data_IF_455523024433
#
_entry.id   IF_455523024433
#
_cell.length_a   1.000
_cell.length_b   1.000
_cell.length_c   1.000
_cell.angle_alpha   90.00
_cell.angle_beta   90.00
_cell.angle_gamma   90.00
#
_symmetry.space_group_name_H-M   'P 1'
#
loop_
_entity.id
_entity.type
_entity.pdbx_description
1 polymer ?
#
# COMPACT_ATOMS: atom_id res chain seq x y z
N UNK A 1 -57.12 -40.31 18.35
CA UNK A 1 -55.94 -40.80 18.24
C UNK A 1 -54.55 -40.07 19.03
N UNK A 2 -54.10 -39.90 20.29
CA UNK A 2 -53.40 -39.61 20.80
C UNK A 2 -51.71 -39.76 19.79
N UNK A 3 -51.22 -38.89 19.03
CA UNK A 3 -49.69 -38.87 18.60
C UNK A 3 -49.31 -38.31 19.58
N UNK A 4 -48.65 -39.06 20.53
CA UNK A 4 -47.34 -38.73 21.26
C UNK A 4 -46.16 -38.67 20.30
N UNK A 5 -45.57 -37.03 20.62
CA UNK A 5 -44.69 -36.57 19.94
C UNK A 5 -43.78 -36.79 20.95
N UNK A 6 -42.36 -37.21 20.99
CA UNK A 6 -41.18 -37.17 22.24
C UNK A 6 -40.92 -35.61 22.22
N UNK A 7 -41.16 -35.35 23.14
CA UNK A 7 -41.05 -33.81 23.93
C UNK A 7 -39.43 -34.28 24.19
N UNK A 8 -38.36 -33.08 24.17
CA UNK A 8 -37.29 -33.19 24.70
C UNK A 8 -37.30 -32.77 26.07
N UNK A 9 -37.14 -34.05 26.76
CA UNK A 9 -36.76 -34.10 28.55
C UNK A 9 -36.04 -32.91 29.16
N UNK A 10 -35.14 -32.13 28.19
CA UNK A 10 -33.51 -31.43 28.81
C UNK A 10 -34.17 -30.03 28.97
N UNK A 11 -34.05 -29.00 29.00
CA UNK A 11 -34.49 -27.21 29.10
C UNK A 11 -32.55 -26.76 28.26
N UNK A 12 -33.14 -25.79 27.27
CA UNK A 12 -32.83 -25.40 26.39
C UNK A 12 -31.02 -25.30 26.72
N UNK A 13 -31.38 -24.42 28.13
CA UNK A 13 -30.07 -24.27 28.85
C UNK A 13 -29.38 -25.13 29.20
N UNK A 14 -29.72 -26.59 29.35
CA UNK A 14 -29.03 -27.78 29.54
C UNK A 14 -28.54 -28.17 28.50
N UNK A 15 -29.29 -27.96 27.23
CA UNK A 15 -28.57 -28.56 25.87
C UNK A 15 -27.75 -27.57 25.44
N UNK A 16 -27.39 -26.64 25.70
CA UNK A 16 -26.68 -25.50 24.71
C UNK A 16 -25.20 -25.56 26.16
N UNK A 17 -25.16 -26.16 26.90
CA UNK A 17 -23.90 -26.53 27.65
C UNK A 17 -23.15 -27.43 27.57
N UNK A 18 -24.54 -28.57 27.26
CA UNK A 18 -23.62 -29.96 27.15
C UNK A 18 -22.59 -30.18 25.54
N UNK A 19 -21.53 -30.29 25.58
CA UNK A 19 -20.94 -30.27 24.45
C UNK A 19 -20.90 -31.07 23.76
N UNK A 20 -21.13 -32.11 23.94
CA UNK A 20 -21.74 -34.05 23.38
C UNK A 20 -22.99 -33.31 22.26
N UNK A 21 -24.38 -32.83 22.62
CA UNK A 21 -25.05 -32.20 21.94
C UNK A 21 -24.25 -30.88 21.06
N UNK A 22 -23.46 -30.08 21.13
CA UNK A 22 -22.68 -29.27 20.82
C UNK A 22 -22.16 -29.76 19.02
N UNK A 23 -21.52 -30.88 19.55
CA UNK A 23 -20.92 -31.54 18.62
C UNK A 23 -21.81 -32.66 17.64
N UNK A 24 -22.96 -33.15 18.46
CA UNK A 24 -23.40 -34.17 17.35
C UNK A 24 -24.33 -33.02 16.51
N UNK A 25 -24.74 -32.25 16.94
CA UNK A 25 -25.84 -30.29 16.10
C UNK A 25 -24.38 -30.23 14.40
N UNK A 26 -23.31 -30.06 15.09
CA UNK A 26 -22.35 -29.54 14.19
C UNK A 26 -22.01 -30.74 13.73
N UNK A 27 -21.46 -31.74 13.58
CA UNK A 27 -21.70 -32.80 12.78
C UNK A 27 -22.66 -33.33 11.93
N UNK A 28 -23.73 -33.13 12.51
CA UNK A 28 -25.25 -33.33 11.36
C UNK A 28 -24.94 -32.27 10.22
N UNK A 29 -25.06 -30.71 10.63
CA UNK A 29 -25.19 -29.55 10.06
C UNK A 29 -23.50 -30.10 8.68
N UNK A 30 -22.25 -29.93 9.31
CA UNK A 30 -21.30 -29.33 8.17
C UNK A 30 -21.05 -30.43 8.02
N UNK A 31 -21.43 -31.98 8.45
CA UNK A 31 -20.39 -33.32 8.18
C UNK A 31 -21.69 -34.35 7.23
N UNK A 32 -22.85 -33.95 7.60
CA UNK A 32 -23.89 -34.63 6.99
C UNK A 32 -24.60 -33.92 6.28
N UNK A 33 -24.37 -32.69 6.42
CA UNK A 33 -24.95 -32.09 5.14
C UNK A 33 -27.01 -31.11 5.64
N UNK A 34 -26.82 -32.22 6.50
CA UNK A 34 -28.51 -31.99 6.92
C UNK A 34 -28.96 -30.16 7.04
N UNK A 35 -30.17 -30.12 6.95
CA UNK A 35 -31.18 -28.63 7.09
C UNK A 35 -31.15 -28.09 9.05
N UNK A 36 -30.99 -27.13 9.44
CA UNK A 36 -31.32 -26.96 10.93
C UNK A 36 -32.75 -27.63 10.84
N UNK A 37 -33.85 -27.52 10.25
CA UNK A 37 -34.84 -27.66 10.38
C UNK A 37 -35.13 -29.36 10.74
N UNK A 38 -34.17 -30.31 9.60
CA UNK A 38 -34.21 -31.70 9.69
C UNK A 38 -33.75 -32.38 11.22
N UNK A 39 -32.60 -31.42 11.65
CA UNK A 39 -32.01 -31.40 12.94
C UNK A 39 -33.02 -31.31 14.10
N UNK A 40 -33.58 -30.22 13.83
CA UNK A 40 -34.39 -29.66 15.17
C UNK A 40 -35.25 -31.27 14.67
N UNK A 41 -35.62 -31.27 14.20
CA UNK A 41 -37.08 -32.73 13.75
C UNK A 41 -35.96 -34.03 14.52
N UNK A 42 -34.96 -34.52 14.69
CA UNK A 42 -34.14 -35.25 15.05
C UNK A 42 -33.87 -35.37 16.45
N UNK A 43 -33.88 -34.32 16.80
CA UNK A 43 -33.39 -33.75 17.89
C UNK A 43 -34.31 -33.51 18.71
N UNK A 44 -35.47 -33.27 18.83
CA UNK A 44 -36.40 -33.38 19.14
C UNK A 44 -36.99 -31.34 20.03
N UNK A 45 -35.90 -30.41 19.63
CA UNK A 45 -36.02 -29.45 19.96
C UNK A 45 -36.41 -28.10 18.67
N UNK A 46 -36.38 -27.12 19.48
CA UNK A 46 -36.65 -25.95 17.99
C UNK A 46 -35.98 -25.54 17.34
N UNK A 47 -35.96 -25.08 16.20
CA UNK A 47 -34.94 -24.59 15.08
C UNK A 47 -34.01 -23.60 15.51
N UNK A 48 -34.69 -22.69 16.73
CA UNK A 48 -34.20 -21.37 17.06
C UNK A 48 -32.87 -22.28 18.11
N UNK A 49 -33.21 -22.76 19.26
CA UNK A 49 -32.15 -23.92 19.59
C UNK A 49 -30.71 -24.53 19.04
N UNK A 50 -31.30 -25.58 17.57
CA UNK A 50 -30.47 -25.47 16.58
C UNK A 50 -29.37 -24.76 16.36
N UNK A 51 -29.83 -23.04 15.82
CA UNK A 51 -29.32 -21.95 15.17
C UNK A 51 -27.81 -21.96 16.29
N UNK A 52 -28.56 -21.13 17.25
CA UNK A 52 -27.59 -20.78 18.88
C UNK A 52 -26.90 -22.60 19.29
N UNK A 53 -26.84 -23.53 18.93
CA UNK A 53 -26.31 -24.30 19.36
C UNK A 53 -24.98 -24.29 18.45
N UNK A 54 -25.19 -24.38 16.68
CA UNK A 54 -24.23 -23.87 16.08
C UNK A 54 -23.36 -23.47 16.61
N UNK A 55 -23.73 -22.00 16.49
CA UNK A 55 -23.18 -20.61 17.35
C UNK A 55 -22.45 -21.16 18.30
N UNK A 56 -22.54 -21.46 19.28
CA UNK A 56 -21.89 -21.96 20.60
C UNK A 56 -21.04 -23.10 19.85
N UNK A 57 -20.89 -24.28 19.24
CA UNK A 57 -20.04 -24.69 18.86
C UNK A 57 -18.57 -23.93 18.46
N UNK A 58 -18.96 -23.03 17.39
CA UNK A 58 -18.16 -21.99 16.84
C UNK A 58 -17.19 -21.33 18.48
N UNK A 59 -18.21 -20.51 19.18
CA UNK A 59 -17.95 -20.11 20.06
C UNK A 59 -16.86 -20.78 21.06
N UNK A 60 -16.85 -22.33 21.31
CA UNK A 60 -16.22 -22.96 22.00
C UNK A 60 -14.89 -23.66 21.23
N UNK A 61 -14.90 -23.36 19.92
CA UNK A 61 -14.07 -24.06 19.11
C UNK A 61 -14.06 -25.17 18.96
N UNK A 62 -15.26 -25.71 19.06
CA UNK A 62 -15.50 -27.07 18.79
C UNK A 62 -15.74 -27.23 17.36
N UNK A 63 -16.30 -26.35 16.07
CA UNK A 63 -16.06 -26.10 14.92
C UNK A 63 -15.18 -25.09 14.61
N UNK A 64 -14.63 -25.13 13.52
CA UNK A 64 -13.07 -24.23 13.28
C UNK A 64 -13.75 -23.74 11.46
N UNK A 65 -14.32 -23.10 11.53
CA UNK A 65 -14.70 -22.63 9.88
C UNK A 65 -13.31 -22.25 9.04
N UNK A 66 -13.07 -22.58 8.02
CA UNK A 66 -11.55 -22.08 7.41
C UNK A 66 -12.20 -22.10 5.85
N UNK A 67 -12.21 -20.57 5.51
CA UNK A 67 -12.31 -20.27 4.09
C UNK A 67 -10.91 -20.60 3.21
N UNK A 68 -11.26 -22.10 2.26
CA UNK A 68 -9.98 -21.56 1.71
C UNK A 68 -9.89 -21.04 0.18
N UNK A 69 -9.07 -19.86 0.04
CA UNK A 69 -8.69 -18.89 -0.93
C UNK A 69 -8.27 -20.22 -2.25
N UNK A 70 -8.91 -19.16 -3.34
CA UNK A 70 -8.07 -20.14 -4.62
C UNK A 70 -6.53 -20.06 -4.44
N UNK A 71 -6.21 -21.15 -4.80
CA UNK A 71 -5.23 -21.44 -4.72
C UNK A 71 -3.86 -20.80 -4.82
N UNK A 72 -3.65 -20.14 -5.96
CA UNK A 72 -2.50 -18.57 -6.13
C UNK A 72 -2.80 -17.61 -5.20
N UNK A 73 -4.32 -17.15 -5.43
CA UNK A 73 -5.19 -16.03 -4.20
C UNK A 73 -4.34 -16.11 -2.65
N UNK A 74 -4.57 -17.16 -2.20
CA UNK A 74 -4.38 -18.05 -1.07
C UNK A 74 -2.89 -17.64 0.03
N UNK A 75 -1.88 -18.37 -1.20
CA UNK A 75 -0.82 -18.65 -0.80
C UNK A 75 -0.12 -16.84 -0.75
N UNK A 76 -0.70 -15.71 -1.44
CA UNK A 76 -0.64 -14.51 -1.57
C UNK A 76 -0.51 -13.84 -1.14
N UNK A 77 -2.27 -14.28 -0.04
CA UNK A 77 -2.66 -13.66 1.12
C UNK A 77 -1.88 -13.28 2.31
N UNK A 78 -1.81 -15.17 2.27
CA UNK A 78 -0.79 -15.47 3.67
C UNK A 78 0.58 -15.04 3.68
N UNK A 79 1.20 -15.06 2.59
CA UNK A 79 2.32 -14.15 2.37
C UNK A 79 2.47 -12.93 2.92
N UNK A 80 1.25 -12.40 2.05
CA UNK A 80 1.52 -10.67 2.20
C UNK A 80 0.62 -10.59 3.72
N UNK A 81 0.03 -11.03 4.68
CA UNK A 81 0.21 -11.22 6.00
C UNK A 81 1.36 -11.30 6.89
N UNK A 82 2.19 -12.15 6.34
CA UNK A 82 3.27 -12.69 7.30
C UNK A 82 4.57 -11.62 6.79
N UNK A 83 4.76 -11.08 5.92
CA UNK A 83 5.23 -10.38 5.54
C UNK A 83 5.01 -8.69 6.09
N UNK A 84 3.89 -8.30 5.86
CA UNK A 84 3.12 -7.19 6.82
C UNK A 84 3.65 -7.45 8.00
N UNK A 85 3.77 -8.37 8.87
CA UNK A 85 3.39 -8.50 10.37
C UNK A 85 5.19 -8.33 10.59
N UNK A 86 5.90 -8.84 9.69
CA UNK A 86 7.39 -8.71 9.88
C UNK A 86 7.92 -7.32 9.44
N UNK A 87 7.65 -6.58 8.12
CA UNK A 87 8.22 -5.79 7.73
C UNK A 87 6.91 -4.26 8.81
N UNK A 88 6.71 -4.63 9.65
CA UNK A 88 5.57 -3.47 10.59
C UNK A 88 4.67 -2.58 9.48
N UNK A 89 4.63 -2.87 8.15
CA UNK A 89 3.86 -2.06 7.55
C UNK A 89 2.19 -2.20 7.63
N UNK A 90 1.39 -1.06 7.30
CA UNK A 90 0.06 -1.44 7.71
C UNK A 90 -0.51 -1.95 6.66
N UNK A 91 -0.35 -2.06 5.23
CA UNK A 91 -0.74 -2.90 4.60
C UNK A 91 0.42 -3.14 3.93
N UNK A 92 0.12 -4.88 2.77
CA UNK A 92 1.00 -5.01 1.89
C UNK A 92 0.31 -5.94 0.93
N UNK A 93 -0.10 -5.59 -0.08
CA UNK A 93 -0.17 -6.42 -1.45
C UNK A 93 0.42 -6.62 -2.09
N UNK A 94 0.57 -7.86 -2.53
CA UNK A 94 1.00 -8.57 -3.18
C UNK A 94 -0.10 -8.88 -4.53
N UNK A 95 0.82 -8.74 -5.64
CA UNK A 95 0.08 -9.31 -6.92
C UNK A 95 0.31 -10.27 -7.48
N UNK A 96 0.22 -11.30 -8.24
CA UNK A 96 0.56 -12.56 -8.69
C UNK A 96 1.89 -11.97 -9.61
N UNK A 97 3.00 -12.15 -9.61
CA UNK A 97 4.37 -13.07 -10.09
C UNK A 97 4.10 -13.63 -11.24
N UNK A 98 4.55 -13.55 -12.47
CA UNK A 98 4.38 -14.31 -13.43
C UNK A 98 5.76 -15.17 -13.29
N UNK A 99 5.82 -17.02 -13.89
CA UNK A 99 6.80 -17.13 -13.69
C UNK A 99 7.50 -16.68 -15.30
N UNK A 100 8.96 -15.91 -14.48
CA UNK A 100 9.84 -16.34 -15.58
C UNK A 100 9.94 -17.86 -16.57
N UNK A 101 9.28 -18.04 -17.40
CA UNK A 101 9.20 -18.85 -18.43
C UNK A 101 10.46 -17.76 -19.78
N UNK A 102 11.54 -18.58 -19.80
CA UNK A 102 12.44 -18.23 -20.71
C UNK A 102 11.74 -18.08 -22.57
N UNK A 103 10.75 -18.23 -22.39
CA UNK A 103 9.92 -18.29 -24.19
C UNK A 103 9.03 -16.98 -24.57
N UNK A 104 8.83 -16.28 -23.42
CA UNK A 104 8.37 -14.95 -23.70
C UNK A 104 9.59 -14.16 -23.89
N UNK A 105 9.53 -12.92 -25.05
CA UNK A 105 10.65 -11.67 -25.01
C UNK A 105 9.86 -10.95 -23.93
N UNK A 106 11.13 -10.88 -22.85
CA UNK A 106 11.02 -10.05 -21.72
C UNK A 106 10.12 -8.71 -21.48
N UNK A 107 10.35 -8.23 -22.92
CA UNK A 107 9.06 -6.54 -22.63
C UNK A 107 8.21 -7.00 -22.17
N UNK A 108 7.22 -7.91 -22.78
CA UNK A 108 5.75 -7.97 -22.43
C UNK A 108 5.57 -8.51 -21.72
N UNK A 109 6.49 -9.18 -20.44
CA UNK A 109 6.14 -9.63 -19.55
C UNK A 109 6.67 -8.59 -18.58
N UNK A 110 7.41 -8.03 -18.58
CA UNK A 110 7.52 -6.72 -17.55
C UNK A 110 6.16 -5.79 -17.80
N UNK A 111 5.63 -5.30 -18.72
CA UNK A 111 4.49 -4.17 -18.66
C UNK A 111 3.39 -4.79 -17.86
N UNK A 112 3.31 -6.53 -18.08
CA UNK A 112 2.03 -7.19 -17.39
C UNK A 112 1.87 -7.14 -16.04
N UNK A 113 3.18 -7.40 -15.67
CA UNK A 113 3.24 -6.92 -13.92
C UNK A 113 3.34 -5.88 -13.22
N UNK A 114 4.34 -4.97 -14.06
CA UNK A 114 3.80 -3.36 -13.78
C UNK A 114 2.62 -3.23 -14.00
N UNK A 115 1.81 -3.20 -14.77
CA UNK A 115 0.51 -3.11 -14.62
C UNK A 115 -0.63 -3.73 -13.54
N UNK A 116 -0.57 -4.70 -13.08
CA UNK A 116 -1.05 -5.57 -11.96
C UNK A 116 -0.66 -4.40 -10.84
N UNK A 117 0.36 -4.55 -10.37
CA UNK A 117 1.38 -3.94 -9.44
C UNK A 117 0.36 -2.18 -10.03
N UNK A 118 1.13 -1.33 -10.83
CA UNK A 118 0.01 0.33 -10.82
C UNK A 118 -1.56 -0.23 -10.83
N UNK A 119 -2.72 -1.23 -10.81
CA UNK A 119 -3.58 -1.03 -11.10
C UNK A 119 -4.01 -1.29 -9.22
N UNK A 120 -3.32 -2.15 -9.15
CA UNK A 120 -3.49 -2.47 -7.14
C UNK A 120 -3.32 -1.43 -6.46
N UNK A 121 -2.17 -0.43 -6.62
CA UNK A 121 -1.88 1.02 -6.12
C UNK A 121 -2.81 2.09 -6.67
N UNK A 122 -3.69 1.86 -7.48
CA UNK A 122 -4.37 3.18 -8.02
C UNK A 122 -5.86 2.84 -6.98
N UNK A 123 -5.70 1.79 -6.87
CA UNK A 123 -7.28 0.88 -6.03
C UNK A 123 -6.93 1.04 -4.60
N UNK A 124 -6.43 0.97 -4.15
CA UNK A 124 -5.61 0.86 -2.93
C UNK A 124 -5.53 2.90 -2.67
N UNK A 125 -5.11 3.59 -3.43
CA UNK A 125 -5.00 5.22 -3.26
C UNK A 125 -6.77 5.84 -3.33
N UNK A 126 -7.63 4.84 -4.23
CA UNK A 126 -9.11 5.47 -3.94
C UNK A 126 -9.60 5.52 -2.69
N UNK A 127 -9.23 3.62 -2.33
CA UNK A 127 -10.11 3.37 -1.06
C UNK A 127 -9.31 4.23 -0.08
N UNK A 128 -8.04 5.31 0.19
CA UNK A 128 -7.71 5.29 1.72
C UNK A 128 -7.94 7.37 1.46
N UNK A 129 -8.25 7.32 -0.07
CA UNK A 129 -7.78 9.39 -0.25
C UNK A 129 -9.25 9.61 0.43
N UNK A 130 -9.12 10.95 1.12
CA UNK A 130 -10.49 11.38 1.42
C UNK A 130 -10.65 12.87 0.98
N UNK A 131 -11.85 13.27 2.15
CA UNK A 131 -11.80 15.04 1.85
C UNK A 131 -10.51 15.74 2.98
N UNK A 132 -10.11 16.96 2.98
CA UNK A 132 -8.96 17.54 3.17
C UNK A 132 -7.71 17.06 3.25
N UNK A 133 -7.43 15.81 2.56
CA UNK A 133 -6.48 15.57 2.40
C UNK A 133 -5.37 16.40 1.71
N UNK A 134 -3.96 16.05 2.22
CA UNK A 134 -2.64 16.67 1.10
C UNK A 134 -2.30 15.33 0.32
N UNK A 135 -2.30 15.67 -0.66
CA UNK A 135 -1.51 14.20 -1.63
C UNK A 135 -0.27 14.96 -2.32
N UNK A 136 0.77 14.02 -1.44
CA UNK A 136 2.28 14.78 -1.97
C UNK A 136 2.21 13.38 -3.29
N UNK A 137 2.64 13.47 -4.40
CA UNK A 137 3.54 12.63 -5.29
C UNK A 137 4.74 12.84 -5.78
N UNK A 138 5.35 11.75 -6.31
CA UNK A 138 6.41 11.63 -7.30
C UNK A 138 6.76 11.57 -8.81
N UNK A 139 7.84 11.81 -9.54
CA UNK A 139 7.38 11.52 -10.94
C UNK A 139 7.58 9.97 -11.00
N UNK A 140 7.71 9.51 -12.28
CA UNK A 140 8.15 8.26 -12.46
C UNK A 140 7.12 8.30 -14.09
N UNK A 141 8.09 7.63 -14.88
CA UNK A 141 7.11 7.67 -16.18
C UNK A 141 6.69 6.12 -16.59
N UNK A 142 7.47 5.08 -15.31
CA UNK A 142 6.78 3.53 -15.06
C UNK A 142 5.92 3.78 -14.43
N UNK A 143 6.67 3.46 -13.15
CA UNK A 143 5.15 3.31 -12.33
C UNK A 143 4.15 4.46 -12.12
N UNK A 144 4.50 5.79 -11.42
CA UNK A 144 3.54 6.51 -11.24
C UNK A 144 2.64 7.36 -12.21
N UNK A 145 3.21 7.24 -13.55
CA UNK A 145 2.40 7.17 -14.72
C UNK A 145 1.87 6.52 -15.28
N UNK A 146 1.56 4.81 -14.76
CA UNK A 146 1.10 3.63 -15.17
C UNK A 146 -0.35 3.59 -14.05
N UNK A 147 -0.04 4.12 -12.58
CA UNK A 147 -0.63 4.80 -11.60
C UNK A 147 -2.00 5.19 -12.15
N UNK A 148 -1.41 6.85 -12.85
CA UNK A 148 -2.23 7.97 -13.05
C UNK A 148 -3.12 7.45 -13.45
N UNK A 149 -3.24 6.26 -14.47
CA UNK A 149 -3.44 5.66 -15.98
C UNK A 149 -5.11 4.66 -15.71
N UNK A 150 -4.39 3.68 -14.27
CA UNK A 150 -5.65 2.82 -13.70
C UNK A 150 -6.08 3.49 -12.84
N UNK A 151 -6.14 5.14 -12.51
CA UNK A 151 -6.63 5.43 -11.72
C UNK A 151 -8.17 5.73 -12.18
N UNK A 152 -9.22 5.08 -11.32
CA UNK A 152 -10.42 5.37 -11.86
C UNK A 152 -11.23 5.80 -10.20
N UNK A 153 -10.85 7.04 -10.37
CA UNK A 153 -11.88 7.76 -8.62
C UNK A 153 -13.32 7.20 -8.90
N UNK A 154 -13.74 6.63 -7.41
CA UNK A 154 -15.07 6.61 -7.02
C UNK A 154 -16.13 7.49 -6.84
N UNK A 155 -14.84 8.24 -6.23
CA UNK A 155 -15.61 9.65 -5.48
C UNK A 155 -15.17 10.72 -6.08
N UNK A 156 -15.49 12.36 -6.08
CA UNK A 156 -14.92 13.37 -7.02
C UNK A 156 -14.48 14.01 -5.36
N UNK A 157 -13.33 15.04 -5.00
CA UNK A 157 -12.64 15.09 -3.73
C UNK A 157 -12.41 16.37 -3.95
N UNK A 158 -13.34 17.49 -4.03
CA UNK A 158 -13.12 18.86 -4.49
C UNK A 158 -11.86 20.03 -3.64
N UNK A 159 -11.78 19.49 -2.55
CA UNK A 159 -11.06 20.07 -1.86
C UNK A 159 -9.74 19.32 -1.64
N UNK A 160 -8.90 18.11 -1.92
CA UNK A 160 -8.15 17.33 -1.87
C UNK A 160 -6.86 18.53 -2.47
N UNK A 161 -5.61 18.23 -2.03
CA UNK A 161 -4.82 19.11 -2.65
C UNK A 161 -3.83 17.90 -3.38
N UNK A 162 -3.24 18.15 -4.69
CA UNK A 162 -2.05 17.23 -4.87
C UNK A 162 -0.94 18.08 -5.05
N UNK A 163 0.43 17.37 -4.76
CA UNK A 163 1.19 18.49 -4.63
C UNK A 163 3.08 17.64 -5.31
N UNK A 164 3.64 17.69 -5.87
CA UNK A 164 4.61 17.18 -7.14
C UNK A 164 6.01 17.45 -5.81
N UNK A 165 6.37 16.17 -4.89
CA UNK A 165 7.75 16.25 -4.27
C UNK A 165 9.28 16.66 -4.86
N UNK A 166 9.41 16.76 -6.19
CA UNK A 166 10.45 17.26 -6.90
C UNK A 166 9.81 18.11 -8.17
N UNK A 167 10.97 19.21 -8.22
CA UNK A 167 10.60 19.87 -9.39
C UNK A 167 10.91 19.05 -11.01
N UNK A 168 11.25 20.48 -11.50
CA UNK A 168 11.89 19.41 -13.29
C UNK A 168 12.88 18.79 -13.41
N UNK A 169 13.05 17.68 -13.75
CA UNK A 169 14.53 16.93 -13.94
C UNK A 169 14.59 17.14 -15.37
N UNK A 170 14.14 16.74 -16.64
CA UNK A 170 14.39 17.23 -17.63
C UNK A 170 13.62 18.31 -18.42
N UNK A 171 14.41 19.21 -19.52
CA UNK A 171 13.93 20.51 -19.88
C UNK A 171 12.95 19.95 -21.16
N UNK A 172 12.58 18.72 -21.39
CA UNK A 172 11.62 18.39 -22.10
C UNK A 172 10.19 17.96 -21.23
N UNK A 173 8.85 17.99 -22.05
CA UNK A 173 7.75 17.79 -21.28
C UNK A 173 7.81 16.06 -21.26
N UNK A 174 7.62 15.72 -20.10
CA UNK A 174 7.74 14.30 -19.86
C UNK A 174 6.28 13.86 -19.28
N UNK A 175 5.82 12.60 -19.87
CA UNK A 175 4.45 12.17 -18.78
C UNK A 175 5.17 11.48 -17.49
N UNK A 176 6.02 11.50 -17.27
CA UNK A 176 6.64 10.51 -15.80
C UNK A 176 6.64 11.84 -14.93
N UNK A 177 7.05 13.62 -15.47
CA UNK A 177 7.11 14.80 -14.55
C UNK A 177 5.81 14.74 -13.49
N UNK A 178 6.60 14.71 -11.99
CA UNK A 178 5.95 14.67 -10.71
C UNK A 178 4.85 16.14 -10.94
N UNK A 179 5.22 17.11 -11.66
CA UNK A 179 4.06 17.99 -11.70
C UNK A 179 3.16 17.73 -12.68
N UNK A 180 3.43 16.89 -14.05
CA UNK A 180 1.96 16.15 -14.59
C UNK A 180 1.45 15.35 -14.21
N UNK A 181 1.89 14.57 -13.35
CA UNK A 181 1.44 13.15 -12.70
C UNK A 181 0.50 13.98 -11.11
N UNK A 182 0.71 15.04 -10.47
CA UNK A 182 0.32 15.58 -9.44
C UNK A 182 -1.48 16.16 -9.87
N UNK A 183 -0.63 16.90 -11.56
CA UNK A 183 -1.87 17.82 -12.14
C UNK A 183 -3.53 16.41 -12.30
N UNK A 184 -2.84 15.76 -13.09
CA UNK A 184 -3.39 14.62 -13.96
C UNK A 184 -4.37 13.67 -12.63
N UNK A 185 -3.96 13.44 -11.31
CA UNK A 185 -4.42 12.59 -10.37
C UNK A 185 -5.36 13.79 -9.86
N UNK A 186 -5.17 15.36 -9.23
CA UNK A 186 -6.29 16.48 -8.94
C UNK A 186 -7.16 16.61 -10.18
N UNK A 187 -6.97 16.50 -11.26
CA UNK A 187 -7.96 16.49 -12.29
C UNK A 187 -9.19 15.29 -12.08
N UNK A 188 -8.43 13.97 -11.79
CA UNK A 188 -9.02 12.85 -11.87
C UNK A 188 -9.80 13.12 -10.76
N UNK A 189 -9.73 13.20 -9.73
CA UNK A 189 -10.53 13.59 -8.45
C UNK A 189 -11.63 14.53 -8.40
N UNK A 190 -11.31 15.90 -9.31
CA UNK A 190 -11.77 17.36 -9.36
C UNK A 190 -11.02 17.94 -8.59
N UNK A 191 -10.40 17.70 -7.84
CA UNK A 191 -9.24 18.50 -6.58
C UNK A 191 -8.18 19.76 -7.32
N UNK A 192 -7.86 20.54 -6.04
CA UNK A 192 -6.84 21.65 -6.56
C UNK A 192 -5.57 20.98 -6.70
N UNK A 193 -4.40 21.12 -7.84
CA UNK A 193 -2.59 21.18 -7.29
C UNK A 193 -2.10 22.12 -7.31
N UNK A 194 -0.85 22.09 -6.20
CA UNK A 194 -0.07 22.95 -6.68
C UNK A 194 1.52 22.43 -7.61
N UNK A 195 2.18 23.48 -8.06
CA UNK A 195 3.22 23.64 -9.34
C UNK A 195 4.40 23.62 -8.43
N UNK A 196 5.19 22.89 -8.32
CA UNK A 196 6.62 23.06 -7.90
C UNK A 196 7.73 23.79 -9.22
N UNK A 197 7.78 24.91 -9.59
CA UNK A 197 8.64 25.30 -10.56
C UNK A 197 9.68 25.47 -10.49
N UNK A 198 10.63 25.07 -9.94
CA UNK A 198 12.01 25.16 -9.93
C UNK A 198 13.04 23.63 -10.39
N UNK A 199 13.77 24.18 -10.73
CA UNK A 199 14.62 22.88 -11.31
C UNK A 199 14.70 22.30 -10.10
N UNK A 200 14.44 20.49 -10.50
CA UNK A 200 14.96 19.33 -9.09
C UNK A 200 16.53 19.11 -8.52
N UNK A 201 17.45 20.12 -9.74
CA UNK A 201 19.26 19.84 -9.48
C UNK A 201 19.49 21.40 -9.83
N UNK A 202 20.64 21.46 -8.67
CA UNK A 202 21.17 23.21 -9.20
C UNK A 202 22.63 22.85 -8.73
N UNK A 203 23.51 23.35 -9.00
CA UNK A 203 25.15 23.48 -9.47
C UNK A 203 25.67 23.35 -7.75
N UNK A 204 24.81 24.86 -7.38
CA UNK A 204 25.08 25.09 -5.44
C UNK A 204 24.67 25.86 -4.53
N UNK A 205 24.30 24.84 -3.38
CA UNK A 205 23.70 24.93 -2.12
C UNK A 205 23.24 26.62 -2.47
N UNK A 206 23.55 27.81 -2.79
CA UNK A 206 23.08 29.20 -2.92
C UNK A 206 21.65 29.24 -3.51
N UNK A 207 22.44 28.42 -4.44
CA UNK A 207 21.25 28.29 -5.42
C UNK A 207 19.88 27.63 -5.08
N UNK A 208 20.21 26.51 -4.05
CA UNK A 208 19.21 25.37 -3.42
C UNK A 208 18.33 26.52 -2.85
N UNK A 209 19.25 27.38 -1.84
CA UNK A 209 18.36 28.02 -0.67
C UNK A 209 17.48 29.09 -1.33
N UNK A 210 17.97 29.88 -2.42
CA UNK A 210 17.63 31.06 -2.88
C UNK A 210 16.02 30.38 -3.83
N UNK A 211 16.50 29.16 -4.43
CA UNK A 211 15.05 28.66 -5.08
C UNK A 211 14.43 28.48 -3.99
N UNK A 212 14.48 27.55 -2.88
CA UNK A 212 13.29 27.18 -1.77
C UNK A 212 12.93 28.49 -1.48
N UNK A 213 13.76 29.42 -1.07
CA UNK A 213 13.18 31.12 -0.74
C UNK A 213 12.18 31.82 -1.13
N UNK A 214 11.38 31.52 -2.65
CA UNK A 214 11.09 32.05 -3.68
C UNK A 214 9.73 31.82 -3.00
N UNK A 215 8.75 32.73 -2.87
CA UNK A 215 7.48 32.73 -2.04
C UNK A 215 6.38 31.75 -2.75
N UNK A 216 6.68 31.31 -3.99
CA UNK A 216 5.76 30.29 -4.89
C UNK A 216 6.17 29.51 -4.69
N UNK A 217 7.40 28.77 -4.40
CA UNK A 217 8.21 27.32 -3.99
C UNK A 217 8.01 27.36 -2.43
N UNK A 218 8.24 28.27 -1.77
CA UNK A 218 8.01 27.95 -0.11
C UNK A 218 6.98 27.86 0.30
N UNK A 219 5.71 28.12 -0.03
CA UNK A 219 4.60 27.86 -0.03
C UNK A 219 3.90 26.58 -0.74
N UNK A 220 4.40 25.98 -1.30
CA UNK A 220 4.34 24.64 -1.92
C UNK A 220 5.17 23.43 -1.11
N UNK A 221 6.29 23.88 -0.62
CA UNK A 221 6.90 23.25 0.08
C UNK A 221 6.40 23.18 1.38
N UNK A 222 5.60 23.96 2.02
CA UNK A 222 4.88 24.05 3.22
C UNK A 222 3.55 22.86 3.34
N UNK A 223 3.10 22.66 1.82
CA UNK A 223 1.49 21.83 1.25
C UNK A 223 2.29 20.45 1.27
N UNK A 224 3.60 20.42 1.42
CA UNK A 224 4.32 19.11 1.02
C UNK A 224 4.76 18.98 2.93
N UNK A 225 5.15 19.56 3.55
CA UNK A 225 5.42 19.25 4.59
C UNK A 225 4.08 18.85 5.67
N UNK A 226 3.39 19.17 4.81
CA UNK A 226 1.45 19.15 5.65
C UNK A 226 0.91 17.67 5.21
N UNK A 227 1.63 17.37 3.87
CA UNK A 227 0.90 16.47 3.08
C UNK A 227 0.77 15.17 4.37
N UNK A 228 -0.62 14.53 4.00
CA UNK A 228 -0.67 13.25 4.67
C UNK A 228 -0.48 12.00 4.37
N UNK A 229 -0.67 12.33 3.05
CA UNK A 229 -0.38 11.14 2.31
C UNK A 229 0.63 10.87 0.98
N UNK A 230 1.70 10.04 1.00
CA UNK A 230 2.45 10.36 -0.12
C UNK A 230 2.75 9.43 -0.71
N UNK A 231 2.68 8.85 -2.01
CA UNK A 231 2.70 8.35 -3.09
C UNK A 231 4.28 8.28 -4.14
N UNK A 232 4.63 6.79 -3.96
CA UNK A 232 6.01 7.54 -4.19
C UNK A 232 6.37 6.17 -4.72
N UNK A 233 7.26 5.49 -5.86
CA UNK A 233 8.22 4.42 -6.66
C UNK A 233 9.85 4.75 -6.10
N UNK A 234 9.67 3.27 -6.09
CA UNK A 234 10.82 2.96 -5.26
C UNK A 234 11.51 2.24 -6.32
N UNK A 235 12.55 2.61 -7.22
CA UNK A 235 13.91 2.32 -7.87
C UNK A 235 15.28 1.97 -7.46
N UNK A 236 15.22 0.86 -7.93
CA UNK A 236 16.95 0.39 -7.84
C UNK A 236 17.80 1.58 -8.40
N UNK A 237 18.82 1.99 -7.86
CA UNK A 237 19.52 3.21 -8.57
C UNK A 237 20.22 2.86 -9.28
N UNK A 238 19.66 3.94 -10.77
CA UNK A 238 20.57 3.52 -11.93
C UNK A 238 21.83 4.59 -11.85
N UNK A 239 23.04 4.40 -11.24
CA UNK A 239 24.06 4.91 -11.26
C UNK A 239 24.93 4.74 -12.12
N UNK A 240 24.38 5.08 -13.50
CA UNK A 240 24.82 5.01 -14.68
C UNK A 240 25.00 6.51 -15.49
N UNK A 241 25.77 6.26 -16.91
CA UNK A 241 26.13 7.61 -16.95
C UNK A 241 25.38 8.29 -17.76
N UNK A 242 23.92 7.84 -17.82
CA UNK A 242 22.80 8.74 -17.89
C UNK A 242 22.36 9.95 -17.06
N UNK A 243 22.47 9.60 -16.00
CA UNK A 243 22.03 10.31 -14.88
C UNK A 243 23.53 11.56 -14.85
N UNK A 244 24.37 11.47 -15.36
CA UNK A 244 25.50 12.09 -15.79
C UNK A 244 25.63 12.74 -16.87
N UNK A 245 25.13 12.28 -17.89
CA UNK A 245 24.64 12.73 -19.42
C UNK A 245 23.41 14.08 -18.79
N UNK A 246 22.52 13.59 -17.64
CA UNK A 246 21.64 14.95 -18.00
C UNK A 246 21.70 15.45 -16.77
N UNK A 247 22.88 15.83 -16.23
CA UNK A 247 23.58 16.70 -15.32
C UNK A 247 23.26 16.86 -13.99
N UNK A 248 22.61 15.29 -13.27
CA UNK A 248 21.74 14.94 -11.81
C UNK A 248 23.05 14.65 -11.27
N UNK A 249 24.34 14.09 -11.73
CA UNK A 249 24.84 13.77 -10.18
C UNK A 249 26.30 14.08 -11.41
N UNK A 250 28.24 14.49 -10.93
CA UNK A 250 28.82 14.16 -11.53
C UNK A 250 29.53 13.13 -11.47
N UNK A 251 30.00 12.58 -12.33
CA UNK A 251 31.30 10.94 -12.20
C UNK A 251 31.51 10.52 -10.96
N UNK A 252 32.49 11.82 -10.21
CA UNK A 252 32.91 11.56 -8.97
C UNK A 252 31.84 11.03 -7.70
N UNK A 253 30.70 11.92 -8.30
CA UNK A 253 29.21 11.96 -6.98
C UNK A 253 28.77 9.88 -7.74
N UNK A 254 28.72 9.40 -8.82
CA UNK A 254 28.15 8.06 -9.16
C UNK A 254 29.42 7.36 -8.59
N UNK A 255 30.81 7.11 -8.66
CA UNK A 255 32.03 6.35 -8.30
C UNK A 255 32.06 6.47 -6.59
N UNK A 256 31.45 7.48 -6.28
CA UNK A 256 31.04 7.78 -4.83
C UNK A 256 29.93 6.61 -4.01
N UNK A 257 29.16 7.17 -4.72
CA UNK A 257 27.15 6.22 -4.89
C UNK A 257 28.08 4.77 -4.85
N UNK A 258 28.39 4.30 -5.72
CA UNK A 258 28.64 2.96 -6.15
C UNK A 258 29.24 2.17 -4.85
N UNK A 259 30.45 3.17 -4.49
CA UNK A 259 31.03 1.83 -3.29
C UNK A 259 30.18 1.86 -2.25
N UNK A 260 29.09 2.50 -1.66
CA UNK A 260 28.27 2.21 -1.00
C UNK A 260 26.98 0.59 -1.28
N UNK A 261 26.89 0.39 -2.43
CA UNK A 261 26.11 -0.76 -2.51
C UNK A 261 25.14 -0.19 -2.91
N UNK A 262 24.08 0.91 -3.09
CA UNK A 262 23.05 1.13 -2.90
C UNK A 262 21.82 0.60 -3.79
N UNK A 263 20.79 0.42 -2.75
CA UNK A 263 20.09 -0.74 -3.30
C UNK A 263 18.18 0.13 -3.55
N UNK A 264 18.50 1.27 -3.07
CA UNK A 264 16.57 2.20 -3.19
C UNK A 264 17.21 3.48 -3.70
N UNK A 265 16.57 3.79 -4.67
CA UNK A 265 16.22 5.12 -5.63
C UNK A 265 14.63 6.03 -4.73
N UNK A 266 14.42 7.08 -4.27
CA UNK A 266 13.54 7.76 -4.50
C UNK A 266 13.37 8.81 -4.56
N UNK A 267 13.13 9.41 -5.57
CA UNK A 267 13.27 10.83 -6.19
C UNK A 267 14.68 11.31 -5.90
N UNK A 268 15.80 10.52 -6.43
CA UNK A 268 17.25 10.52 -6.35
C UNK A 268 17.55 11.06 -5.02
N UNK A 269 16.73 10.68 -4.04
CA UNK A 269 17.38 10.15 -3.05
C UNK A 269 17.86 8.12 -3.20
N UNK A 270 19.52 7.98 -2.82
CA UNK A 270 19.90 6.76 -3.04
C UNK A 270 19.73 6.58 -1.08
N UNK A 271 20.01 5.17 -1.43
CA UNK A 271 20.00 4.38 0.07
C UNK A 271 20.60 2.98 -0.14
N UNK A 272 21.30 2.65 0.88
CA UNK A 272 22.04 1.17 0.86
C UNK A 272 21.09 0.22 1.67
N UNK A 273 21.62 -0.79 1.78
CA UNK A 273 20.86 -1.93 2.19
C UNK A 273 20.41 -1.53 4.10
N UNK A 274 20.83 -0.93 4.57
CA UNK A 274 20.82 -0.81 5.64
C UNK A 274 19.69 0.34 5.86
N UNK A 275 19.01 1.08 4.77
CA UNK A 275 17.99 2.51 4.73
C UNK A 275 19.01 3.55 4.76
N UNK A 276 20.01 3.20 5.09
CA UNK A 276 21.29 5.14 5.32
C UNK A 276 20.89 5.61 3.94
N UNK A 277 20.56 7.01 4.29
CA UNK A 277 20.75 8.37 2.72
C UNK A 277 21.85 8.46 2.59
N UNK A 278 21.96 7.96 1.52
CA UNK A 278 23.66 7.94 0.82
C UNK A 278 23.71 9.75 0.37
N UNK A 279 22.67 10.70 -0.06
CA UNK A 279 22.66 12.23 -0.02
C UNK A 279 23.45 13.12 0.78
N UNK A 280 23.65 12.38 1.92
CA UNK A 280 24.92 13.91 2.85
C UNK A 280 26.56 13.57 1.71
N UNK A 281 26.68 12.58 1.21
CA UNK A 281 27.83 12.80 0.15
C UNK A 281 27.05 13.42 -1.09
N UNK A 282 25.81 14.25 -1.12
CA UNK A 282 25.84 14.79 -2.51
C UNK A 282 26.13 16.06 -1.99
N UNK A 283 26.95 16.82 -2.96
CA UNK A 283 26.72 18.49 -2.46
C UNK A 283 26.89 18.91 -4.13
N UNK A 284 25.86 20.02 -4.03
CA UNK A 284 24.45 20.06 -2.90
C UNK A 284 23.66 18.79 -3.00
N UNK A 285 22.35 18.43 -2.53
CA UNK A 285 22.07 17.17 -2.80
C UNK A 285 20.39 17.84 -3.21
N UNK A 286 19.55 17.29 -4.20
CA UNK A 286 18.37 17.32 -5.03
C UNK A 286 17.90 18.42 -4.27
N UNK A 287 17.11 19.07 -4.61
CA UNK A 287 15.80 20.33 -4.13
C UNK A 287 14.59 19.65 -4.66
N UNK A 288 14.65 18.50 -3.41
CA UNK A 288 12.99 18.10 -2.99
C UNK A 288 12.52 18.49 -1.33
N UNK A 289 10.90 18.60 -1.25
CA UNK A 289 10.42 18.98 0.08
C UNK A 289 10.69 18.92 1.30
N UNK A 290 11.58 17.40 1.51
CA UNK A 290 11.39 16.79 2.70
C UNK A 290 12.80 16.17 2.53
N UNK A 291 13.56 16.42 3.52
CA UNK A 291 14.84 15.58 4.59
C UNK A 291 14.66 14.01 4.65
N UNK A 292 14.33 13.47 3.88
CA UNK A 292 13.92 11.58 4.72
C UNK A 292 14.73 11.12 5.76
N UNK A 293 15.83 12.00 5.92
CA UNK A 293 16.69 11.54 7.47
C UNK A 293 15.36 11.79 8.34
N UNK A 294 14.27 12.30 8.58
CA UNK A 294 13.61 13.02 9.77
C UNK A 294 12.51 11.79 9.87
N UNK A 295 12.40 11.33 9.61
CA UNK A 295 12.03 9.80 9.42
C UNK A 295 12.38 8.19 9.22
N UNK A 296 13.29 8.35 8.78
CA UNK A 296 14.34 7.17 8.30
C UNK A 296 15.07 6.64 10.13
N UNK A 297 15.25 7.52 10.62
CA UNK A 297 15.83 7.65 12.19
C UNK A 297 15.31 8.45 12.89
N UNK A 298 14.93 8.67 13.77
CA UNK A 298 14.86 10.09 14.37
C UNK A 298 16.28 10.46 15.54
N UNK A 299 16.96 11.14 15.02
CA UNK A 299 17.79 11.64 16.20
C UNK A 299 18.15 11.43 17.29
N UNK A 300 18.22 10.77 17.96
CA UNK A 300 18.17 10.87 19.80
C UNK A 300 17.16 11.71 20.17
N UNK A 301 16.05 11.22 20.96
CA UNK A 301 15.30 11.08 22.18
C UNK A 301 13.87 10.44 22.20
N UNK A 302 13.69 9.10 23.19
CA UNK A 302 12.55 8.73 23.23
C UNK A 302 11.42 9.73 23.69
N UNK A 303 10.93 9.44 22.76
CA UNK A 303 8.64 9.87 22.56
C UNK A 303 8.64 10.61 21.94
N UNK A 304 8.47 10.31 20.36
CA UNK A 304 7.64 10.20 19.65
C UNK A 304 7.10 9.44 18.79
N UNK A 305 5.72 8.58 18.65
CA UNK A 305 5.29 7.84 17.69
C UNK A 305 5.60 8.26 16.24
N UNK A 306 6.24 7.40 15.54
CA UNK A 306 6.33 7.15 14.21
C UNK A 306 5.25 7.22 13.35
N UNK A 307 5.16 8.27 12.65
CA UNK A 307 4.21 8.75 11.41
C UNK A 307 4.05 7.48 10.61
N UNK A 308 3.30 6.41 10.64
CA UNK A 308 2.88 5.54 9.35
C UNK A 308 3.28 6.19 8.03
N UNK A 309 3.98 5.08 7.46
CA UNK A 309 4.33 5.01 6.08
C UNK A 309 3.21 4.23 5.32
N UNK A 310 2.46 4.86 4.55
CA UNK A 310 1.35 4.37 3.17
C UNK A 310 2.26 3.56 2.19
#
# INVERSE_FOLDING_TARGET
MLTNTPQCNQSEGSLLADDRFLRKVATFYHIEGKTQESIASLMYCSRQTISKALQKAEDRGIVRISVIPEERAGYLSNLARDLRFHLELEELILVPGRCFDDTKPDSDLNEDVLGEITEAAAHYLDQVITHHDILAVTGGRSIMRNVVRHLKPSKSISDLQVVPTIGFVERHTSIGDANLVAYDIAKLYGGGHAWLPIPALVETQEQQEQARNLPLVRDVFKMIEQANIIMMGLWTPDLDHDMVKRGVLSEQQVQTLQGYHPVADINHWVFDAEGRSLNNMLHPPPIISRDWRSHVYPSGSCTSTPKSFL
#
